data_IF_457140660815
#
_entry.id   IF_457140660815
#
_cell.length_a   1.000
_cell.length_b   1.000
_cell.length_c   1.000
_cell.angle_alpha   90.00
_cell.angle_beta   90.00
_cell.angle_gamma   90.00
#
_symmetry.space_group_name_H-M   'P 1'
#
loop_
_entity.id
_entity.type
_entity.pdbx_description
1 polymer ?
#
# COMPACT_ATOMS: atom_id res chain seq x y z
N UNK A 1 -31.58 14.97 -55.38
CA UNK A 1 -33.28 15.42 -54.24
C UNK A 1 -32.64 14.76 -53.14
N UNK A 2 -31.97 15.65 -51.72
CA UNK A 2 -32.18 16.93 -51.36
C UNK A 2 -32.16 17.26 -50.05
N UNK A 3 -31.37 17.67 -48.79
CA UNK A 3 -30.73 18.65 -49.16
C UNK A 3 -31.59 19.06 -48.05
N UNK A 4 -31.25 19.17 -46.55
CA UNK A 4 -31.32 20.29 -45.36
C UNK A 4 -33.01 20.29 -44.52
N UNK A 5 -32.82 20.76 -42.95
CA UNK A 5 -31.69 21.51 -41.98
C UNK A 5 -32.28 21.92 -41.55
N UNK A 6 -32.06 21.89 -40.03
CA UNK A 6 -32.22 22.76 -38.53
C UNK A 6 -32.30 22.70 -37.75
N UNK A 7 -31.20 22.33 -36.69
CA UNK A 7 -30.48 23.06 -36.39
C UNK A 7 -31.00 24.00 -35.24
N UNK A 8 -31.17 23.67 -33.65
CA UNK A 8 -30.25 24.93 -33.21
C UNK A 8 -29.54 23.69 -32.20
N UNK A 9 -28.01 23.82 -31.90
CA UNK A 9 -26.98 23.98 -30.99
C UNK A 9 -26.88 25.53 -29.67
N UNK A 10 -26.17 25.23 -28.33
CA UNK A 10 -24.96 25.08 -28.29
C UNK A 10 -24.66 24.16 -27.09
N UNK A 11 -23.81 23.18 -27.54
CA UNK A 11 -22.63 22.74 -26.31
C UNK A 11 -22.50 24.14 -25.03
N UNK A 12 -22.07 23.62 -23.94
CA UNK A 12 -20.88 24.30 -23.01
C UNK A 12 -21.17 23.53 -21.51
N UNK A 13 -20.63 22.22 -21.32
CA UNK A 13 -20.29 21.59 -19.76
C UNK A 13 -19.45 20.50 -19.67
N UNK A 14 -18.77 19.70 -20.79
CA UNK A 14 -18.13 18.65 -20.99
C UNK A 14 -16.43 19.33 -21.21
N UNK A 15 -16.27 20.77 -21.43
CA UNK A 15 -14.98 20.93 -21.47
C UNK A 15 -14.31 22.10 -20.05
N UNK A 16 -15.09 21.75 -19.49
CA UNK A 16 -14.76 22.81 -18.30
C UNK A 16 -13.90 21.77 -17.07
N UNK A 17 -14.22 20.31 -16.76
CA UNK A 17 -13.20 19.71 -15.35
C UNK A 17 -11.96 19.01 -16.23
N UNK A 18 -11.88 19.39 -17.75
CA UNK A 18 -10.38 18.56 -18.08
C UNK A 18 -9.32 20.08 -18.28
N UNK A 19 -9.29 21.16 -17.79
CA UNK A 19 -8.49 22.49 -17.77
C UNK A 19 -8.55 22.84 -17.01
N UNK A 20 -8.89 22.41 -15.58
CA UNK A 20 -8.75 23.04 -14.05
C UNK A 20 -7.81 21.91 -13.19
N UNK A 21 -6.98 21.16 -13.78
CA UNK A 21 -5.93 20.53 -13.50
C UNK A 21 -4.80 19.96 -14.23
N UNK A 22 -5.21 20.73 -15.21
CA UNK A 22 -3.60 21.48 -16.23
C UNK A 22 -3.38 22.78 -15.95
N UNK A 23 -3.86 23.28 -15.15
CA UNK A 23 -3.25 25.04 -15.00
C UNK A 23 -2.68 24.85 -13.15
N UNK A 24 -2.75 24.24 -12.88
CA UNK A 24 -1.75 23.41 -11.65
C UNK A 24 -0.46 22.87 -11.48
N UNK A 25 -0.11 22.61 -12.97
CA UNK A 25 1.02 22.28 -12.94
C UNK A 25 1.73 23.01 -14.03
N UNK A 26 1.45 24.08 -14.06
CA UNK A 26 2.33 25.10 -15.22
C UNK A 26 2.65 26.41 -14.21
N UNK A 27 2.35 26.27 -12.97
CA UNK A 27 2.51 27.53 -12.09
C UNK A 27 3.89 26.94 -11.13
N UNK A 28 4.24 26.24 -11.46
CA UNK A 28 5.74 25.84 -10.72
C UNK A 28 7.12 25.60 -11.65
N UNK A 29 7.01 25.89 -12.53
CA UNK A 29 8.13 26.02 -13.42
C UNK A 29 9.02 27.10 -14.35
N UNK A 30 8.37 28.22 -14.09
CA UNK A 30 9.28 29.69 -13.97
C UNK A 30 9.18 30.70 -13.19
N UNK A 31 10.19 30.35 -12.13
CA UNK A 31 10.30 31.52 -10.98
C UNK A 31 11.90 31.65 -11.15
N UNK A 32 12.48 33.07 -12.14
CA UNK A 32 13.00 33.57 -11.83
C UNK A 32 12.94 34.80 -11.19
N UNK A 33 13.98 35.82 -10.37
CA UNK A 33 13.60 36.41 -8.94
C UNK A 33 13.26 37.92 -9.00
N UNK A 34 12.28 38.19 -8.84
CA UNK A 34 12.08 39.42 -8.28
C UNK A 34 11.17 40.12 -7.31
N UNK A 35 11.55 40.08 -6.26
CA UNK A 35 10.75 40.98 -4.65
C UNK A 35 9.37 41.10 -4.42
N UNK A 36 8.57 40.66 -3.43
CA UNK A 36 7.90 41.85 -2.29
C UNK A 36 7.77 41.00 -1.17
N UNK A 37 8.03 41.27 0.00
CA UNK A 37 7.29 41.52 1.49
C UNK A 37 5.98 42.02 1.23
N UNK A 38 5.24 40.86 1.74
CA UNK A 38 3.85 40.96 2.98
C UNK A 38 3.54 39.57 3.67
N UNK A 39 2.92 39.94 4.84
CA UNK A 39 2.78 39.27 5.54
C UNK A 39 1.16 38.67 5.43
N UNK A 40 0.71 37.53 5.12
CA UNK A 40 -0.78 37.09 5.94
C UNK A 40 -1.23 36.00 6.88
N UNK A 41 -1.45 36.34 7.87
CA UNK A 41 -1.93 35.11 8.62
C UNK A 41 -3.31 34.61 7.94
N UNK A 42 -3.38 33.80 7.99
CA UNK A 42 -4.77 33.38 7.31
C UNK A 42 -5.43 32.25 9.09
N UNK A 43 -6.21 33.11 9.13
CA UNK A 43 -6.80 32.41 10.11
C UNK A 43 -7.94 31.16 10.14
N UNK A 44 -8.07 30.15 10.65
CA UNK A 44 -9.13 28.58 9.65
C UNK A 44 -10.19 28.97 10.89
N UNK A 45 -11.42 28.98 10.18
CA UNK A 45 -12.42 29.21 11.44
C UNK A 45 -12.69 27.85 12.01
N UNK A 46 -13.21 27.51 13.15
CA UNK A 46 -13.45 26.53 13.92
C UNK A 46 -14.86 25.53 13.53
N UNK A 47 -14.37 24.12 13.07
CA UNK A 47 -15.53 23.26 12.25
C UNK A 47 -16.23 23.01 13.62
N UNK A 48 -17.84 22.75 13.74
CA UNK A 48 -18.60 23.22 14.15
C UNK A 48 -18.65 21.06 14.90
N UNK A 49 -18.54 21.19 16.22
CA UNK A 49 -18.64 19.67 17.19
C UNK A 49 -20.07 19.05 17.12
N UNK A 50 -20.56 18.89 16.03
CA UNK A 50 -21.96 17.86 15.89
C UNK A 50 -22.12 17.34 14.94
N UNK A 51 -21.43 15.55 15.21
CA UNK A 51 -22.44 14.95 14.49
C UNK A 51 -22.47 13.61 16.62
N UNK A 52 -23.61 13.83 16.61
CA UNK A 52 -24.15 13.12 17.78
C UNK A 52 -25.11 12.95 16.87
N UNK A 53 -25.46 11.09 16.87
CA UNK A 53 -26.60 10.89 16.09
C UNK A 53 -27.47 10.70 16.72
N UNK A 54 -28.60 10.76 17.05
CA UNK A 54 -29.86 10.63 17.87
C UNK A 54 -30.60 9.17 18.10
N UNK A 55 -30.46 9.08 19.27
CA UNK A 55 -30.70 7.63 19.89
C UNK A 55 -32.01 7.03 20.54
N UNK A 56 -32.37 6.38 19.27
CA UNK A 56 -33.27 5.80 19.01
C UNK A 56 -33.45 4.21 19.47
N UNK A 57 -34.23 4.31 20.62
CA UNK A 57 -34.26 3.01 20.51
C UNK A 57 -35.26 1.99 19.72
N UNK A 58 -34.89 0.79 19.12
CA UNK A 58 -35.46 -0.35 18.76
C UNK A 58 -34.58 -1.16 19.41
N UNK A 59 -35.35 -2.42 19.74
CA UNK A 59 -35.05 -3.38 20.60
C UNK A 59 -34.73 -4.97 19.36
N UNK A 60 -33.52 -5.15 19.82
CA UNK A 60 -33.19 -6.61 19.86
C UNK A 60 -31.56 -6.33 19.92
N UNK A 61 -31.27 -7.60 21.06
CA UNK A 61 -30.05 -7.44 21.61
C UNK A 61 -29.38 -8.02 20.71
N UNK A 62 -28.38 -7.77 20.13
CA UNK A 62 -27.44 -8.53 19.53
C UNK A 62 -26.14 -7.41 19.08
N UNK A 63 -26.28 -6.29 18.92
CA UNK A 63 -25.02 -5.31 18.48
C UNK A 63 -23.98 -4.55 19.28
N UNK A 64 -24.55 -4.92 20.56
CA UNK A 64 -23.70 -4.09 22.02
C UNK A 64 -22.08 -3.75 21.51
N UNK A 65 -20.90 -4.92 20.84
CA UNK A 65 -19.77 -5.09 20.53
C UNK A 65 -18.95 -4.16 19.56
N UNK A 66 -19.94 -3.91 18.77
CA UNK A 66 -19.28 -3.08 17.32
C UNK A 66 -19.66 -1.61 17.91
N UNK A 67 -20.80 -0.97 18.45
CA UNK A 67 -21.01 0.11 19.03
C UNK A 67 -20.35 1.28 20.10
N UNK A 68 -19.50 -0.28 21.06
CA UNK A 68 -18.81 0.05 21.91
C UNK A 68 -17.22 0.45 21.54
N UNK A 69 -16.67 -0.84 20.64
CA UNK A 69 -15.35 -0.92 19.99
C UNK A 69 -15.08 0.49 19.61
N UNK A 70 -16.25 0.66 18.41
CA UNK A 70 -16.35 2.69 17.60
C UNK A 70 -15.92 3.26 18.20
N UNK A 71 -16.61 3.51 19.19
CA UNK A 71 -16.68 4.35 20.45
C UNK A 71 -15.23 4.45 21.19
N UNK A 72 -14.40 3.14 21.38
CA UNK A 72 -13.40 3.01 22.30
C UNK A 72 -11.99 3.49 21.02
N UNK A 73 -11.96 2.65 19.74
CA UNK A 73 -11.39 3.58 18.43
C UNK A 73 -11.22 4.89 18.70
N UNK A 74 -12.56 5.42 18.61
CA UNK A 74 -12.45 6.88 18.08
C UNK A 74 -11.88 7.60 18.62
N UNK A 75 -11.73 7.34 20.43
CA UNK A 75 -11.90 8.22 21.70
C UNK A 75 -10.37 7.67 21.87
N UNK A 76 -9.47 6.89 21.60
CA UNK A 76 -7.94 6.73 21.54
C UNK A 76 -7.47 7.78 20.45
N UNK A 77 -8.13 7.24 19.07
CA UNK A 77 -7.50 8.21 17.81
C UNK A 77 -7.69 9.48 18.41
N UNK A 78 -8.69 10.19 18.73
CA UNK A 78 -8.92 11.58 19.16
C UNK A 78 -7.53 12.11 20.46
N UNK A 79 -7.56 11.04 21.08
CA UNK A 79 -6.33 11.52 22.41
C UNK A 79 -5.21 11.24 21.62
N UNK A 80 -5.00 10.47 20.42
CA UNK A 80 -3.53 10.45 19.83
C UNK A 80 -2.81 11.82 19.06
N UNK A 81 -4.34 11.98 18.43
CA UNK A 81 -4.10 13.61 17.86
C UNK A 81 -4.38 14.34 18.36
N UNK A 82 -4.93 14.91 19.73
CA UNK A 82 -4.75 15.69 20.44
C UNK A 82 -3.10 16.12 21.09
N UNK A 83 -2.60 14.69 21.53
CA UNK A 83 -1.21 14.88 21.65
C UNK A 83 -0.37 15.23 20.84
N UNK A 84 -0.80 14.91 19.60
CA UNK A 84 0.25 15.21 18.52
C UNK A 84 -0.42 17.05 18.20
N UNK A 85 -1.19 17.17 18.39
CA UNK A 85 -1.36 19.03 18.14
C UNK A 85 -1.09 19.72 19.30
N UNK A 86 -0.19 19.26 20.02
CA UNK A 86 -0.12 19.72 21.24
C UNK A 86 1.79 20.64 21.36
N UNK A 87 2.35 20.13 20.25
CA UNK A 87 4.06 20.12 20.16
C UNK A 87 4.12 21.43 19.17
N UNK A 88 4.79 22.54 19.98
CA UNK A 88 5.06 23.37 19.28
C UNK A 88 6.31 22.66 18.04
N UNK A 89 5.59 23.17 16.60
CA UNK A 89 6.47 23.65 15.77
C UNK A 89 7.79 24.74 15.41
N UNK A 90 8.87 24.35 15.68
CA UNK A 90 9.77 25.54 15.70
C UNK A 90 10.22 25.59 13.98
N UNK A 91 9.62 26.47 13.33
CA UNK A 91 10.06 26.38 12.41
C UNK A 91 10.87 27.38 11.80
N UNK A 92 12.23 26.64 12.05
CA UNK A 92 13.49 27.63 11.73
C UNK A 92 14.09 26.99 10.30
N UNK A 93 13.14 27.70 9.22
CA UNK A 93 13.81 27.84 7.79
C UNK A 93 14.75 28.79 7.60
N UNK A 94 16.26 28.97 7.77
CA UNK A 94 16.94 29.34 7.05
C UNK A 94 17.32 29.22 5.80
N UNK A 95 17.27 30.01 4.71
CA UNK A 95 17.90 29.30 3.36
C UNK A 95 18.99 29.80 3.74
N UNK A 96 20.06 29.03 3.11
CA UNK A 96 21.70 30.01 3.19
C UNK A 96 22.05 29.59 1.73
N UNK A 97 22.40 31.45 1.41
CA UNK A 97 22.49 31.77 -0.26
C UNK A 97 24.09 30.45 -0.70
N UNK A 98 23.96 30.56 -2.15
CA UNK A 98 24.65 30.28 -2.97
C UNK A 98 25.96 31.25 -2.34
N UNK A 99 26.92 31.36 -2.32
CA UNK A 99 28.47 31.97 -2.01
C UNK A 99 29.62 30.83 -2.55
N UNK A 100 30.11 30.94 -4.17
CA UNK A 100 31.17 29.87 -3.93
C UNK A 100 32.39 29.96 -3.55
N UNK A 101 33.32 29.38 -3.18
CA UNK A 101 34.60 29.21 -3.06
C UNK A 101 35.24 28.40 -1.92
N UNK A 102 36.08 27.54 -2.41
CA UNK A 102 37.10 26.83 -1.93
C UNK A 102 36.84 25.89 -0.82
N UNK A 103 37.50 24.57 -1.74
CA UNK A 103 37.81 23.28 -0.88
C UNK A 103 38.89 23.32 0.31
N UNK A 104 37.98 22.96 1.53
CA UNK A 104 38.99 22.63 2.75
C UNK A 104 38.05 22.00 3.83
N UNK A 105 38.31 20.70 4.17
CA UNK A 105 38.14 19.76 5.37
C UNK A 105 37.04 19.24 5.45
N UNK A 106 36.66 18.05 4.71
CA UNK A 106 35.77 16.36 4.64
C UNK A 106 36.27 16.35 6.22
N UNK A 107 36.16 16.85 7.54
CA UNK A 107 35.77 16.20 8.60
C UNK A 107 34.74 15.00 8.78
N UNK A 108 35.70 14.25 8.54
CA UNK A 108 34.95 12.47 9.46
C UNK A 108 34.33 12.61 10.58
N UNK A 109 33.11 12.93 10.70
CA UNK A 109 32.28 13.19 12.40
C UNK A 109 31.32 12.07 11.89
N UNK A 110 31.64 10.90 12.45
CA UNK A 110 31.36 10.58 13.95
C UNK A 110 29.76 10.40 13.99
N UNK A 111 29.54 9.16 14.05
CA UNK A 111 28.30 8.40 14.54
C UNK A 111 27.08 9.37 14.98
N UNK A 112 26.22 9.29 14.46
CA UNK A 112 24.38 9.20 14.61
C UNK A 112 24.34 9.37 15.64
N UNK A 113 23.87 10.00 16.42
CA UNK A 113 23.68 10.14 17.92
C UNK A 113 22.52 9.13 18.48
N UNK A 114 22.27 8.09 18.94
CA UNK A 114 21.54 7.33 19.51
C UNK A 114 20.13 7.76 19.45
N UNK A 115 19.43 7.10 18.70
CA UNK A 115 17.77 8.43 18.46
C UNK A 115 17.72 8.45 19.66
N UNK A 116 17.03 9.53 20.61
CA UNK A 116 16.20 9.51 21.94
C UNK A 116 15.48 9.10 22.05
N UNK A 117 14.81 8.40 23.66
CA UNK A 117 13.78 7.97 23.40
C UNK A 117 12.29 8.01 22.95
N UNK A 118 12.43 9.68 23.20
CA UNK A 118 10.89 10.36 22.96
C UNK A 118 11.01 10.40 21.29
N UNK A 119 11.95 10.27 20.68
CA UNK A 119 11.91 10.20 18.88
C UNK A 119 11.40 8.63 18.62
N UNK A 120 11.83 7.60 19.58
CA UNK A 120 11.97 5.84 19.05
C UNK A 120 9.93 6.17 19.23
N UNK A 121 9.56 6.73 20.53
CA UNK A 121 8.23 6.52 20.95
C UNK A 121 7.16 6.87 19.82
N UNK A 122 7.25 8.36 19.18
CA UNK A 122 7.38 8.65 18.13
C UNK A 122 6.86 8.11 16.85
N UNK A 123 8.42 7.08 16.98
CA UNK A 123 8.17 6.57 15.26
C UNK A 123 7.40 5.39 15.50
N UNK A 124 7.59 4.60 16.42
CA UNK A 124 6.89 3.43 17.05
C UNK A 124 4.99 4.01 16.73
N UNK A 125 4.75 5.15 17.50
CA UNK A 125 3.27 5.62 17.35
C UNK A 125 2.74 6.20 15.95
N UNK A 126 3.52 6.79 15.14
CA UNK A 126 3.26 6.99 13.81
C UNK A 126 3.05 5.60 13.02
N UNK A 127 3.95 4.79 12.65
CA UNK A 127 4.44 3.36 12.38
C UNK A 127 2.71 2.65 12.51
N UNK A 128 2.27 2.54 13.89
CA UNK A 128 1.05 1.84 14.46
C UNK A 128 0.33 2.41 13.73
N UNK A 129 -0.10 3.60 13.77
CA UNK A 129 -1.18 4.25 13.69
C UNK A 129 -1.28 4.23 11.83
N UNK A 130 -0.39 4.43 11.10
CA UNK A 130 -0.42 4.41 9.67
C UNK A 130 -0.17 2.76 9.15
N UNK A 131 -0.09 1.74 9.87
CA UNK A 131 -0.53 0.53 9.83
C UNK A 131 -1.94 0.29 9.82
N UNK A 132 -2.53 0.98 10.65
CA UNK A 132 -4.12 0.47 11.58
C UNK A 132 -4.46 1.55 10.24
N UNK A 133 -4.09 2.39 9.78
CA UNK A 133 -5.60 3.76 9.20
C UNK A 133 -4.86 2.74 7.50
N UNK A 134 -3.80 2.42 7.00
CA UNK A 134 -3.74 2.00 5.74
C UNK A 134 -4.62 0.71 5.72
N UNK A 135 -4.17 -0.11 6.55
CA UNK A 135 -4.83 -1.65 6.30
C UNK A 135 -6.44 -0.92 6.69
N UNK A 136 -6.96 -0.49 7.21
CA UNK A 136 -8.55 -0.18 7.51
C UNK A 136 -8.90 0.42 6.18
N UNK A 137 -8.19 1.33 5.29
CA UNK A 137 -8.53 1.93 3.93
C UNK A 137 -8.65 0.84 3.07
N UNK A 138 -7.99 -0.18 2.85
CA UNK A 138 -7.17 -0.91 1.85
C UNK A 138 -8.28 -2.15 2.13
N UNK A 139 -9.03 -2.57 3.83
CA UNK A 139 -9.16 -3.40 3.42
C UNK A 139 -11.04 -3.14 3.86
N UNK A 140 -11.29 -1.58 4.07
CA UNK A 140 -12.31 -1.05 3.98
C UNK A 140 -13.10 -0.95 2.11
N UNK A 141 -12.33 -0.27 1.14
CA UNK A 141 -12.90 0.05 0.01
C UNK A 141 -12.62 -2.02 -0.71
N UNK A 142 -11.84 -2.74 -0.74
CA UNK A 142 -12.28 -3.70 -0.67
C UNK A 142 -13.40 -4.54 -0.35
N UNK A 143 -13.42 -4.66 0.73
CA UNK A 143 -14.86 -5.33 1.71
C UNK A 143 -15.97 -4.74 1.16
N UNK A 144 -16.01 -3.47 0.98
CA UNK A 144 -17.11 -2.30 0.19
C UNK A 144 -17.42 -2.59 -0.92
N UNK A 145 -16.54 -2.47 -1.62
CA UNK A 145 -16.73 -3.20 -3.10
C UNK A 145 -17.23 -4.77 -3.71
N UNK A 146 -16.57 -5.32 -2.86
CA UNK A 146 -17.32 -6.75 -2.63
C UNK A 146 -18.36 -7.05 -2.22
N UNK A 147 -18.88 -6.07 -1.24
CA UNK A 147 -20.46 -6.23 -0.37
C UNK A 147 -21.15 -5.73 -1.40
N UNK A 148 -21.08 -4.47 -2.13
CA UNK A 148 -21.59 -3.79 -3.36
C UNK A 148 -22.22 -4.65 -4.36
N UNK A 149 -20.86 -5.41 -4.90
CA UNK A 149 -21.29 -6.43 -6.43
C UNK A 149 -22.15 -7.88 -5.58
N UNK A 150 -22.09 -8.05 -4.43
CA UNK A 150 -22.66 -8.81 -3.70
C UNK A 150 -24.07 -8.66 -3.27
N UNK A 151 -24.22 -7.52 -3.41
CA UNK A 151 -25.34 -7.13 -2.89
C UNK A 151 -26.09 -7.47 -4.24
N UNK A 152 -25.90 -6.48 -5.55
CA UNK A 152 -26.25 -6.45 -6.44
C UNK A 152 -26.56 -7.60 -7.46
N UNK A 153 -25.52 -8.49 -7.10
CA UNK A 153 -25.14 -9.62 -8.50
C UNK A 153 -26.42 -10.61 -8.74
N UNK A 154 -27.14 -10.53 -9.85
CA UNK A 154 -27.99 -11.18 -10.08
C UNK A 154 -27.40 -12.38 -10.77
N UNK A 155 -27.74 -13.47 -10.90
CA UNK A 155 -27.64 -14.66 -11.14
C UNK A 155 -28.32 -14.78 -12.20
N UNK A 156 -27.99 -15.84 -13.48
CA UNK A 156 -28.53 -16.25 -14.89
C UNK A 156 -30.25 -16.33 -14.99
N UNK A 157 -30.97 -15.34 -13.60
CA UNK A 157 -32.08 -15.64 -14.24
C UNK A 157 -33.21 -14.95 -13.94
N UNK A 158 -32.79 -13.99 -13.24
CA UNK A 158 -33.75 -13.03 -12.49
C UNK A 158 -34.47 -13.37 -11.62
N UNK A 159 -34.38 -12.48 -9.91
CA UNK A 159 -33.92 -11.35 -9.44
C UNK A 159 -33.35 -12.46 -8.48
N UNK A 160 -32.47 -12.38 -7.79
CA UNK A 160 -32.09 -12.20 -6.35
C UNK A 160 -30.75 -11.46 -6.30
N UNK A 161 -29.81 -10.67 -5.59
CA UNK A 161 -29.86 -10.49 -4.24
C UNK A 161 -30.24 -9.07 -3.59
N UNK A 162 -30.55 -8.95 -2.40
CA UNK A 162 -31.21 -8.14 -1.13
C UNK A 162 -30.05 -8.54 -0.30
N UNK A 163 -30.17 -10.07 0.19
CA UNK A 163 -29.08 -10.42 0.46
C UNK A 163 -27.82 -11.01 0.44
N UNK A 164 -26.42 -10.35 0.52
CA UNK A 164 -25.09 -10.70 -0.43
C UNK A 164 -24.48 -11.90 -0.23
N UNK A 165 -25.08 -12.63 1.21
CA UNK A 165 -24.75 -13.87 1.20
C UNK A 165 -25.54 -15.31 -0.09
N UNK A 166 -26.37 -14.57 -0.69
CA UNK A 166 -26.89 -15.42 -1.55
C UNK A 166 -26.24 -15.23 -3.14
N UNK A 167 -25.26 -13.87 -3.27
CA UNK A 167 -24.95 -13.83 -4.43
C UNK A 167 -24.56 -15.69 -5.18
N UNK A 168 -25.21 -15.28 -6.11
CA UNK A 168 -24.29 -16.36 -7.21
C UNK A 168 -22.69 -16.41 -7.60
N UNK A 169 -21.74 -17.37 -7.61
CA UNK A 169 -20.72 -16.92 -7.90
C UNK A 169 -20.57 -16.87 -9.33
N UNK A 170 -20.35 -15.98 -10.09
CA UNK A 170 -19.94 -15.56 -11.97
C UNK A 170 -18.61 -15.21 -12.55
N UNK A 171 -18.28 -15.44 -12.88
CA UNK A 171 -16.80 -14.87 -13.47
C UNK A 171 -16.86 -13.38 -13.69
N UNK A 172 -17.57 -12.72 -13.83
CA UNK A 172 -17.52 -11.38 -13.63
C UNK A 172 -18.05 -10.76 -12.33
N UNK A 173 -18.67 -11.54 -11.37
CA UNK A 173 -18.37 -11.13 -10.26
C UNK A 173 -16.69 -11.41 -9.42
N UNK A 174 -16.29 -12.46 -9.82
CA UNK A 174 -15.24 -12.64 -9.14
C UNK A 174 -13.85 -11.77 -9.72
N UNK A 175 -13.61 -11.52 -11.21
CA UNK A 175 -13.32 -10.16 -11.42
C UNK A 175 -13.80 -9.09 -10.98
N UNK A 176 -14.74 -8.52 -10.63
CA UNK A 176 -14.63 -7.19 -9.42
C UNK A 176 -14.22 -7.81 -8.72
N UNK A 177 -14.25 -8.80 -7.57
CA UNK A 177 -13.78 -9.21 -6.32
C UNK A 177 -12.85 -8.88 -6.59
N UNK A 178 -11.73 -9.05 -7.29
CA UNK A 178 -9.95 -9.42 -7.36
C UNK A 178 -10.15 -7.61 -7.67
N UNK A 179 -10.48 -7.18 -8.75
CA UNK A 179 -10.17 -5.69 -8.87
C UNK A 179 -9.76 -4.96 -7.68
N UNK A 180 -11.19 -5.15 -7.03
CA UNK A 180 -11.38 -4.21 -5.68
C UNK A 180 -10.26 -4.57 -4.73
N UNK A 181 -10.21 -5.61 -4.52
CA UNK A 181 -8.65 -6.17 -3.64
C UNK A 181 -7.50 -5.88 -4.17
N UNK A 182 -7.02 -5.91 -5.59
CA UNK A 182 -5.62 -5.36 -6.21
C UNK A 182 -5.73 -3.99 -6.24
N UNK A 183 -6.69 -3.19 -6.71
CA UNK A 183 -6.23 -1.63 -6.85
C UNK A 183 -6.62 -0.80 -5.44
N UNK A 184 -7.53 -1.47 -4.34
CA UNK A 184 -7.42 -0.92 -3.07
C UNK A 184 -6.09 -1.21 -2.64
N UNK A 185 -5.03 -2.12 -2.52
CA UNK A 185 -4.13 -1.91 -2.06
C UNK A 185 -3.19 -1.81 -3.19
N UNK A 186 -2.91 -1.86 -3.68
CA UNK A 186 -2.16 -0.80 -5.24
C UNK A 186 -1.79 0.60 -4.22
N UNK A 187 -3.19 1.18 -4.46
CA UNK A 187 -3.44 2.98 -4.09
C UNK A 187 -3.00 3.05 -2.35
N UNK A 188 -3.12 2.32 -1.33
CA UNK A 188 -3.04 2.28 -0.20
C UNK A 188 -1.63 1.87 0.00
N UNK A 189 -1.05 0.99 -0.66
CA UNK A 189 0.33 0.71 -0.54
C UNK A 189 1.04 1.83 -1.25
N UNK A 190 0.79 2.62 -2.85
CA UNK A 190 1.57 3.86 -2.80
C UNK A 190 1.45 5.22 -1.87
N UNK A 191 0.17 5.74 -1.03
CA UNK A 191 -0.26 6.23 -0.27
C UNK A 191 0.86 6.49 1.10
N UNK A 192 0.85 5.04 1.81
CA UNK A 192 1.37 4.74 2.62
C UNK A 192 3.35 4.70 3.02
N UNK A 193 3.13 3.76 1.16
CA UNK A 193 4.64 3.24 1.06
C UNK A 193 5.81 4.29 2.09
N UNK A 194 5.81 5.44 1.98
CA UNK A 194 6.79 6.63 2.65
C UNK A 194 6.67 6.84 4.35
N UNK A 195 5.24 5.91 4.77
CA UNK A 195 5.20 6.76 5.83
C UNK A 195 5.61 5.33 6.57
N UNK A 196 4.92 3.84 6.11
CA UNK A 196 5.22 2.79 7.21
C UNK A 196 6.06 1.40 6.52
N UNK A 197 6.03 1.85 5.00
CA UNK A 197 6.49 0.30 4.23
C UNK A 197 5.08 -0.21 3.97
N UNK A 198 3.97 0.33 4.36
CA UNK A 198 2.58 -0.21 3.81
C UNK A 198 2.71 -1.55 3.74
N UNK A 199 2.93 -2.48 5.57
CA UNK A 199 2.62 -3.93 5.19
C UNK A 199 1.31 -4.07 5.07
N UNK A 200 0.30 -3.84 5.61
CA UNK A 200 -0.97 -3.84 5.92
C UNK A 200 -1.57 -5.43 5.77
N UNK A 201 -0.48 -6.42 5.90
CA UNK A 201 -0.70 -7.95 6.31
C UNK A 201 0.06 -8.70 7.05
N UNK A 202 -0.58 -9.06 8.25
CA UNK A 202 0.15 -9.94 9.40
C UNK A 202 1.22 -10.91 8.87
N UNK A 203 0.91 -11.57 7.82
CA UNK A 203 1.72 -12.31 6.91
C UNK A 203 2.55 -11.92 6.24
N UNK A 204 2.34 -10.72 5.45
CA UNK A 204 4.00 -9.88 5.08
C UNK A 204 4.68 -9.34 5.88
N UNK A 205 4.18 -9.32 7.06
CA UNK A 205 4.89 -8.69 8.67
C UNK A 205 5.76 -9.72 8.90
N UNK A 206 5.32 -11.21 9.25
CA UNK A 206 6.37 -11.80 9.44
C UNK A 206 7.20 -12.07 8.50
N UNK A 207 7.03 -12.04 7.12
CA UNK A 207 7.83 -12.70 5.82
C UNK A 207 8.97 -11.22 6.33
N UNK A 208 8.64 -10.39 6.28
CA UNK A 208 10.10 -9.20 6.57
C UNK A 208 10.64 -9.59 8.05
N UNK A 209 9.94 -10.09 9.04
CA UNK A 209 10.71 -10.55 10.45
C UNK A 209 11.18 -11.63 9.97
N UNK A 210 11.46 -12.39 9.18
CA UNK A 210 11.91 -13.75 9.01
C UNK A 210 13.32 -13.59 8.06
N UNK A 211 12.91 -12.37 7.34
CA UNK A 211 14.28 -11.93 6.35
C UNK A 211 15.13 -10.81 7.28
N UNK A 212 15.21 -10.42 8.43
CA UNK A 212 15.48 -9.23 9.40
C UNK A 212 15.11 -7.98 8.92
N UNK A 213 14.02 -7.75 7.81
CA UNK A 213 13.76 -6.54 7.22
C UNK A 213 12.77 -5.58 8.52
N UNK A 214 12.23 -6.54 9.23
CA UNK A 214 11.39 -6.20 10.46
C UNK A 214 11.75 -6.40 11.59
N UNK A 215 12.42 -5.36 12.74
CA UNK A 215 12.47 -6.46 14.51
C UNK A 215 11.24 -7.17 14.72
N UNK A 216 11.39 -8.13 15.77
CA UNK A 216 10.44 -8.69 15.91
C UNK A 216 9.49 -8.16 16.53
N UNK A 217 9.87 -7.11 17.79
CA UNK A 217 8.52 -6.42 18.12
C UNK A 217 7.72 -5.70 17.55
N UNK A 218 8.57 -4.90 16.72
CA UNK A 218 8.23 -4.02 15.66
C UNK A 218 6.99 -4.84 15.11
N UNK A 219 7.21 -5.89 13.98
CA UNK A 219 6.23 -7.02 13.75
C UNK A 219 5.03 -7.19 14.37
N UNK A 220 5.45 -7.57 15.82
CA UNK A 220 4.25 -7.95 16.61
C UNK A 220 2.87 -6.72 17.01
N UNK A 221 4.08 -5.59 17.31
CA UNK A 221 2.87 -4.28 16.77
C UNK A 221 2.02 -3.72 15.99
N UNK A 222 2.87 -4.21 14.40
CA UNK A 222 2.44 -3.83 13.54
C UNK A 222 1.37 -4.93 13.16
N UNK A 223 1.66 -6.25 13.81
CA UNK A 223 0.57 -7.19 13.60
C UNK A 223 -1.06 -7.14 13.95
N UNK A 224 -0.66 -6.22 15.59
CA UNK A 224 -1.56 -5.82 15.92
C UNK A 224 -2.59 -4.74 15.45
N UNK A 225 -2.10 -3.81 14.84
CA UNK A 225 -2.22 -3.23 14.13
C UNK A 225 -3.15 -3.22 12.82
N UNK A 226 -2.80 -4.12 12.27
CA UNK A 226 -3.60 -4.18 10.94
C UNK A 226 -4.53 -5.45 11.27
N UNK A 227 -4.87 -6.00 12.88
CA UNK A 227 -5.91 -7.23 12.87
C UNK A 227 -7.27 -6.07 13.24
N UNK A 228 -6.70 -5.08 14.38
CA UNK A 228 -7.39 -3.96 15.04
C UNK A 228 -8.08 -2.89 13.63
N UNK A 229 -7.14 -2.78 12.68
CA UNK A 229 -7.44 -2.26 11.09
C UNK A 229 -8.55 -2.76 10.63
N UNK A 230 -8.52 -4.25 10.26
CA UNK A 230 -9.31 -5.49 9.65
C UNK A 230 -10.70 -5.13 9.95
N UNK A 231 -10.60 -5.55 11.66
CA UNK A 231 -11.91 -5.50 12.10
C UNK A 231 -12.56 -4.13 11.79
N UNK A 232 -11.96 -2.98 12.31
CA UNK A 232 -12.73 -1.66 11.68
C UNK A 232 -13.24 -1.53 10.66
N UNK A 233 -12.45 -1.95 9.48
CA UNK A 233 -12.53 -1.92 7.81
C UNK A 233 -14.40 -2.61 8.31
N UNK A 234 -14.10 -4.41 8.53
CA UNK A 234 -15.58 -5.12 8.61
C UNK A 234 -16.84 -4.43 9.19
N UNK A 235 -16.45 -3.73 10.50
CA UNK A 235 -17.32 -3.29 11.37
C UNK A 235 -17.83 -2.07 10.34
N UNK A 236 -17.07 -1.45 9.73
CA UNK A 236 -17.92 -0.28 8.92
C UNK A 236 -18.55 -0.65 7.82
N UNK A 237 -17.79 -1.45 7.13
CA UNK A 237 -18.85 -1.84 5.86
C UNK A 237 -20.06 -2.42 6.28
N UNK A 238 -20.51 -2.98 7.28
CA UNK A 238 -21.38 -3.87 7.92
C UNK A 238 -22.14 -2.57 7.95
N UNK A 239 -22.00 -1.23 8.62
CA UNK A 239 -22.59 -0.56 9.34
C UNK A 239 -22.88 0.36 8.45
N UNK A 240 -22.59 0.36 7.26
CA UNK A 240 -22.66 1.27 6.12
C UNK A 240 -23.42 0.39 5.15
N UNK A 241 -23.76 -0.52 4.66
CA UNK A 241 -24.24 -1.32 4.05
C UNK A 241 -25.37 -2.36 4.21
N UNK A 242 -26.45 -2.05 3.60
CA UNK A 242 -27.44 -3.19 3.46
C UNK A 242 -26.74 -4.70 3.89
N UNK A 243 -27.94 -5.64 4.75
CA UNK A 243 -27.80 -6.60 4.54
C UNK A 243 -26.27 -7.08 5.57
N UNK A 244 -26.43 -8.62 5.75
CA UNK A 244 -25.64 -9.22 6.55
C UNK A 244 -24.18 -9.15 5.82
N UNK A 245 -23.05 -8.94 6.65
CA UNK A 245 -21.97 -8.67 6.07
C UNK A 245 -20.97 -10.17 5.57
N UNK A 246 -21.12 -10.02 4.27
CA UNK A 246 -20.47 -11.18 3.21
C UNK A 246 -19.29 -11.40 2.56
N UNK A 247 -18.54 -10.63 3.15
CA UNK A 247 -17.06 -10.54 2.82
C UNK A 247 -16.24 -11.71 3.31
N UNK A 248 -16.92 -12.41 4.03
CA UNK A 248 -15.60 -13.28 4.94
C UNK A 248 -15.66 -14.48 4.12
N UNK A 249 -14.21 -15.27 4.57
CA UNK A 249 -13.58 -16.30 3.87
C UNK A 249 -14.04 -17.59 4.06
N UNK A 250 -14.18 -18.08 2.78
CA UNK A 250 -14.50 -20.03 3.29
C UNK A 250 -14.50 -20.64 2.26
N UNK A 251 -14.29 -21.77 2.47
CA UNK A 251 -14.12 -22.93 1.40
C UNK A 251 -15.10 -23.31 0.48
N UNK A 252 -15.04 -23.30 -0.78
CA UNK A 252 -15.83 -23.72 -1.66
C UNK A 252 -16.11 -24.84 -1.56
N UNK A 253 -17.65 -25.33 -2.18
CA UNK A 253 -18.13 -26.58 -1.89
C UNK A 253 -17.31 -27.94 -2.82
N UNK A 254 -16.58 -28.62 -1.90
CA UNK A 254 -15.44 -29.62 -2.76
C UNK A 254 -14.10 -29.24 -2.33
N UNK A 255 -13.73 -28.03 -1.65
CA UNK A 255 -12.64 -27.95 -1.65
C UNK A 255 -12.47 -28.62 -0.24
N UNK A 256 -11.31 -29.21 0.13
CA UNK A 256 -10.66 -29.68 1.09
C UNK A 256 -9.80 -28.57 2.22
N UNK A 257 -9.93 -29.18 3.39
CA UNK A 257 -9.54 -28.19 4.08
C UNK A 257 -8.01 -28.08 3.57
N UNK A 258 -7.26 -29.46 3.48
CA UNK A 258 -5.68 -29.08 3.00
C UNK A 258 -5.80 -28.68 1.50
N UNK A 259 -6.27 -28.59 0.42
CA UNK A 259 -6.30 -27.76 -0.40
C UNK A 259 -6.22 -26.25 -0.18
N UNK A 260 -7.27 -25.93 0.38
CA UNK A 260 -7.24 -25.16 0.83
C UNK A 260 -6.49 -24.01 1.69
N UNK A 261 -5.65 -24.86 2.54
CA UNK A 261 -3.96 -24.55 2.87
C UNK A 261 -3.33 -24.33 2.08
N UNK A 262 -3.16 -25.31 1.07
CA UNK A 262 -2.19 -25.00 0.24
C UNK A 262 -2.05 -23.95 -0.89
N UNK A 263 -3.66 -23.87 -1.18
CA UNK A 263 -3.60 -22.59 -2.38
C UNK A 263 -3.99 -21.40 -1.28
N UNK A 264 -4.05 -21.26 0.03
CA UNK A 264 -3.44 -19.86 0.59
C UNK A 264 -1.90 -19.85 0.71
N UNK A 265 -1.13 -20.64 0.84
CA UNK A 265 0.04 -20.83 1.23
C UNK A 265 0.76 -20.37 -0.40
N UNK A 266 0.23 -21.24 -1.00
CA UNK A 266 1.02 -19.98 -2.49
C UNK A 266 0.68 -19.00 -2.96
N UNK A 267 -0.70 -18.80 -2.56
CA UNK A 267 -1.24 -17.26 -2.75
C UNK A 267 -0.60 -16.26 -2.13
N UNK A 268 -0.22 -16.11 -0.75
CA UNK A 268 0.64 -15.16 -0.11
C UNK A 268 2.07 -15.54 -0.68
N UNK A 269 2.68 -16.78 -0.71
CA UNK A 269 3.98 -16.51 -1.69
C UNK A 269 4.18 -16.47 -2.72
N UNK A 270 3.76 -15.91 -3.59
CA UNK A 270 3.31 -15.06 -5.02
C UNK A 270 3.90 -13.42 -4.20
N UNK A 271 2.47 -13.41 -3.81
CA UNK A 271 2.66 -11.91 -3.03
C UNK A 271 3.61 -11.56 -2.21
N UNK A 272 4.39 -12.33 -1.50
CA UNK A 272 5.39 -12.06 -0.53
C UNK A 272 6.69 -11.94 -1.78
N UNK A 273 7.12 -12.72 -2.73
CA UNK A 273 7.92 -12.57 -3.50
C UNK A 273 7.80 -11.37 -4.39
N UNK A 274 6.57 -10.86 -4.67
CA UNK A 274 6.80 -9.89 -5.32
C UNK A 274 7.27 -8.53 -4.76
N UNK A 275 6.50 -8.63 -3.12
CA UNK A 275 6.85 -7.26 -2.18
C UNK A 275 8.64 -7.77 -2.02
N UNK A 276 9.28 -8.94 -1.89
CA UNK A 276 10.62 -9.27 -1.90
C UNK A 276 11.27 -8.18 -2.79
N UNK A 277 10.98 -8.58 -4.24
CA UNK A 277 11.53 -8.36 -4.89
C UNK A 277 11.49 -6.89 -5.71
N UNK A 278 10.24 -6.59 -5.83
CA UNK A 278 10.11 -5.18 -5.95
C UNK A 278 9.98 -3.75 -4.81
N UNK A 279 10.34 -4.54 -3.65
CA UNK A 279 9.99 -3.27 -3.23
C UNK A 279 10.92 -3.55 -1.58
N UNK A 280 11.28 -4.67 -0.99
CA UNK A 280 12.81 -4.29 -0.11
C UNK A 280 14.01 -4.23 -1.00
N UNK A 281 14.18 -5.26 -1.95
CA UNK A 281 15.37 -4.99 -2.98
C UNK A 281 15.35 -3.81 -3.81
N UNK A 282 16.58 -3.05 -3.79
CA UNK A 282 16.59 -1.61 -4.17
C UNK A 282 17.22 -2.01 -5.60
N UNK A 283 16.43 -1.02 -6.63
CA UNK A 283 16.59 -0.67 -8.09
C UNK A 283 16.12 0.31 -8.52
N UNK A 284 16.20 0.40 -9.83
CA UNK A 284 15.54 1.74 -10.33
C UNK A 284 14.08 1.75 -10.02
N UNK A 285 13.59 0.75 -9.74
CA UNK A 285 12.02 0.04 -10.49
C UNK A 285 10.87 0.32 -9.07
N UNK A 286 12.32 0.26 -7.72
CA UNK A 286 11.06 0.23 -6.22
C UNK A 286 10.02 1.19 -6.20
N UNK A 287 10.38 2.30 -6.97
CA UNK A 287 8.99 3.44 -6.74
C UNK A 287 8.04 3.31 -7.43
N UNK A 288 7.81 1.98 -8.25
CA UNK A 288 6.75 1.36 -8.86
C UNK A 288 6.37 0.52 -7.91
N UNK A 289 6.86 -0.34 -6.89
CA UNK A 289 6.36 -0.71 -6.26
C UNK A 289 5.33 -2.02 -5.72
N UNK A 290 4.50 -0.85 -5.33
CA UNK A 290 2.97 -0.39 -4.78
C UNK A 290 2.57 -0.86 -6.41
N UNK A 291 2.39 -0.59 -7.18
CA UNK A 291 1.68 -1.19 -8.72
C UNK A 291 1.80 -2.59 -8.43
N UNK A 292 3.16 -3.59 -8.68
CA UNK A 292 3.48 -4.99 -9.09
C UNK A 292 3.08 -5.63 -7.98
N UNK A 293 2.87 -4.55 -6.46
CA UNK A 293 2.50 -5.15 -5.18
C UNK A 293 0.59 -5.64 -5.51
N UNK A 294 -0.03 -4.76 -6.06
CA UNK A 294 -1.48 -4.81 -5.82
C UNK A 294 -1.33 -5.56 -7.24
N UNK A 295 -0.84 -5.56 -8.50
CA UNK A 295 -1.42 -6.16 -9.77
C UNK A 295 -0.91 -8.02 -8.78
N UNK A 296 -0.53 -8.07 -8.10
CA UNK A 296 0.09 -9.35 -7.47
C UNK A 296 -1.24 -10.10 -7.12
N UNK A 297 -1.87 -9.07 -6.03
CA UNK A 297 -2.60 -9.49 -5.24
C UNK A 297 -4.19 -9.42 -5.66
N UNK A 298 -4.34 -9.32 -7.47
CA UNK A 298 -4.82 -8.93 -8.17
C UNK A 298 -5.18 -9.95 -8.80
N UNK A 299 -3.98 -11.05 -9.55
CA UNK A 299 -3.69 -12.17 -9.44
C UNK A 299 -4.07 -13.03 -8.64
N UNK A 300 -3.76 -13.41 -7.22
CA UNK A 300 -4.16 -14.12 -6.46
C UNK A 300 -5.52 -14.22 -5.82
N UNK A 301 -6.13 -12.80 -6.24
CA UNK A 301 -7.19 -12.89 -5.58
C UNK A 301 -8.38 -13.12 -6.99
N UNK A 302 -7.92 -13.80 -8.36
CA UNK A 302 -8.74 -14.07 -9.83
C UNK A 302 -8.67 -15.84 -9.41
N UNK A 303 -7.80 -16.22 -8.55
CA UNK A 303 -7.46 -17.65 -8.60
C UNK A 303 -8.66 -18.02 -7.18
N UNK A 304 -7.98 -17.31 -5.58
CA UNK A 304 -8.16 -17.69 -4.74
C UNK A 304 -9.61 -17.34 -4.43
N UNK A 305 -10.16 -16.25 -4.65
CA UNK A 305 -11.48 -15.90 -4.25
C UNK A 305 -12.72 -16.97 -4.56
N UNK A 306 -12.99 -17.74 -5.47
CA UNK A 306 -13.38 -18.78 -5.63
C UNK A 306 -13.52 -19.92 -4.76
N UNK A 307 -12.20 -20.66 -4.29
CA UNK A 307 -11.86 -21.52 -3.80
C UNK A 307 -11.54 -21.40 -2.38
N UNK A 308 -11.30 -20.38 -1.83
CA UNK A 308 -10.62 -20.11 -0.23
C UNK A 308 -11.92 -18.78 0.24
N UNK A 309 -11.78 -17.82 -0.58
CA UNK A 309 -12.37 -16.41 -0.61
C UNK A 309 -11.05 -15.78 -0.86
N UNK A 310 -10.18 -15.68 -1.13
CA UNK A 310 -8.98 -15.00 -1.24
C UNK A 310 -8.34 -14.67 -0.04
N UNK A 311 -7.95 -15.33 1.24
CA UNK A 311 -7.49 -14.40 2.26
C UNK A 311 -6.19 -13.63 2.01
N UNK A 312 -4.81 -14.40 1.62
CA UNK A 312 -3.87 -14.23 2.01
C UNK A 312 -3.32 -13.26 3.23
N UNK A 313 -4.33 -13.25 4.11
CA UNK A 313 -4.05 -11.85 5.42
C UNK A 313 -5.27 -12.00 6.62
N UNK A 314 -4.17 -12.77 7.46
CA UNK A 314 -4.84 -12.80 8.71
C UNK A 314 -5.51 -12.22 9.41
N UNK A 315 -5.40 -10.50 8.97
CA UNK A 315 -6.19 -9.55 9.30
C UNK A 315 -7.77 -9.03 8.04
N UNK A 316 -7.57 -9.90 7.42
CA UNK A 316 -8.54 -9.74 6.28
C UNK A 316 -9.28 -11.31 6.50
N UNK A 317 -9.09 -11.79 7.30
CA UNK A 317 -9.95 -13.00 7.50
C UNK A 317 -10.46 -13.17 8.98
N UNK A 318 -9.60 -12.56 9.77
CA UNK A 318 -10.66 -12.17 11.14
C UNK A 318 -11.26 -11.41 11.44
N UNK A 319 -11.06 -10.34 10.34
CA UNK A 319 -11.79 -9.12 10.54
C UNK A 319 -13.56 -9.37 10.52
N UNK A 320 -14.14 -9.84 9.41
CA UNK A 320 -15.18 -10.07 9.09
C UNK A 320 -15.66 -11.23 9.74
N UNK A 321 -14.83 -12.32 10.63
CA UNK A 321 -15.71 -13.33 11.43
C UNK A 321 -15.35 -12.80 12.64
N UNK A 322 -14.72 -12.12 13.22
CA UNK A 322 -15.17 -11.03 14.53
C UNK A 322 -16.55 -10.48 14.49
N UNK A 323 -16.70 -9.80 13.11
CA UNK A 323 -17.73 -9.14 13.02
C UNK A 323 -19.01 -10.42 13.03
N UNK A 324 -18.97 -11.10 12.41
CA UNK A 324 -20.10 -12.04 11.67
C UNK A 324 -20.40 -12.54 13.01
N UNK A 325 -19.36 -13.47 13.86
CA UNK A 325 -19.73 -14.00 14.88
C UNK A 325 -19.91 -15.29 14.08
N UNK A 326 -19.12 -15.42 13.09
CA UNK A 326 -19.18 -16.59 12.60
C UNK A 326 -17.52 -17.05 12.51
N UNK A 327 -17.18 -18.38 12.61
CA UNK A 327 -15.49 -18.60 12.35
C UNK A 327 -16.11 -20.52 12.14
N UNK A 328 -15.69 -20.68 11.16
CA UNK A 328 -15.75 -21.59 10.45
C UNK A 328 -14.66 -22.99 10.99
N UNK A 329 -14.88 -24.05 11.60
CA UNK A 329 -13.95 -24.96 12.11
C UNK A 329 -12.34 -24.94 11.57
N UNK A 330 -12.00 -24.66 10.54
CA UNK A 330 -11.01 -24.22 9.70
C UNK A 330 -10.45 -22.94 9.41
N UNK A 331 -11.24 -22.07 9.95
CA UNK A 331 -10.43 -20.73 10.37
C UNK A 331 -8.62 -20.73 10.67
N UNK A 332 -8.02 -21.73 10.75
CA UNK A 332 -6.89 -22.01 10.93
C UNK A 332 -5.92 -21.99 10.02
N UNK A 333 -6.34 -22.01 8.63
CA UNK A 333 -5.84 -22.40 7.87
C UNK A 333 -5.27 -20.55 7.24
N UNK A 334 -6.31 -19.79 7.33
CA UNK A 334 -6.26 -18.65 7.02
C UNK A 334 -5.28 -17.72 7.95
N UNK A 335 -4.57 -18.34 8.76
CA UNK A 335 -3.47 -17.66 9.45
C UNK A 335 -2.25 -18.79 9.09
N UNK A 336 -2.32 -19.98 8.95
CA UNK A 336 -1.18 -21.51 8.72
C UNK A 336 -0.73 -20.95 7.24
N UNK A 337 -1.73 -20.94 6.33
CA UNK A 337 -1.52 -20.98 5.16
C UNK A 337 -0.40 -19.63 4.34
N UNK A 338 -1.16 -18.51 5.30
CA UNK A 338 -0.69 -17.30 5.02
C UNK A 338 1.05 -17.49 5.80
N UNK A 339 1.07 -17.75 6.56
CA UNK A 339 2.15 -17.53 7.42
C UNK A 339 3.21 -18.65 6.59
N UNK A 340 3.34 -19.91 6.19
CA UNK A 340 3.85 -20.90 5.44
C UNK A 340 4.18 -19.98 4.21
N UNK A 341 3.16 -19.41 3.43
CA UNK A 341 3.43 -18.95 2.19
C UNK A 341 4.61 -17.83 2.21
N UNK A 342 4.49 -17.02 3.70
CA UNK A 342 4.95 -15.52 3.94
C UNK A 342 6.38 -16.79 3.95
N UNK A 343 6.95 -17.17 4.31
CA UNK A 343 8.10 -18.33 4.83
C UNK A 343 8.59 -19.01 3.70
N UNK A 344 7.74 -19.70 2.57
CA UNK A 344 8.35 -19.68 1.10
C UNK A 344 8.65 -18.75 0.61
N UNK A 345 8.14 -18.01 0.19
CA UNK A 345 8.66 -16.09 -0.60
C UNK A 345 9.94 -16.33 0.42
N UNK A 346 10.23 -16.33 1.60
CA UNK A 346 10.75 -15.61 1.95
C UNK A 346 12.52 -16.53 2.06
N UNK A 347 12.20 -18.18 1.95
CA UNK A 347 13.20 -18.77 1.44
C UNK A 347 13.38 -18.69 0.03
N UNK A 348 12.35 -18.95 -0.58
CA UNK A 348 13.11 -18.58 -2.44
C UNK A 348 13.76 -17.03 -2.35
N UNK A 349 13.23 -15.91 -1.80
CA UNK A 349 14.28 -14.49 -1.75
C UNK A 349 15.43 -15.22 -1.26
N UNK A 350 15.48 -15.68 -0.02
CA UNK A 350 17.17 -15.78 0.11
C UNK A 350 18.01 -16.43 -0.61
N UNK A 351 17.38 -17.76 -1.16
CA UNK A 351 18.04 -18.89 -2.13
C UNK A 351 18.67 -17.40 -3.27
N UNK A 352 17.62 -17.14 -3.82
CA UNK A 352 18.08 -15.62 -4.78
C UNK A 352 19.49 -15.11 -5.06
N UNK A 353 19.06 -14.49 -3.35
CA UNK A 353 20.25 -13.83 -3.26
C UNK A 353 21.78 -14.78 -2.93
N UNK A 354 21.82 -15.80 -2.53
CA UNK A 354 22.82 -16.60 -2.11
C UNK A 354 23.50 -17.09 -3.54
N UNK A 355 22.62 -17.18 -4.64
CA UNK A 355 23.00 -17.64 -5.82
C UNK A 355 23.49 -16.63 -6.24
N UNK A 356 23.52 -14.79 -6.16
CA UNK A 356 23.48 -13.80 -6.67
C UNK A 356 23.05 -13.76 -7.65
N UNK A 357 21.50 -13.55 -7.76
CA UNK A 357 20.74 -13.73 -9.55
C UNK A 357 20.81 -12.66 -10.00
N UNK A 358 21.22 -11.47 -9.59
CA UNK A 358 22.29 -9.84 -10.36
C UNK A 358 22.58 -10.24 -11.35
N UNK A 359 23.87 -11.27 -11.06
CA UNK A 359 24.64 -11.45 -12.38
C UNK A 359 24.62 -12.43 -13.32
N UNK A 360 23.39 -13.34 -13.15
CA UNK A 360 22.60 -14.31 -14.17
C UNK A 360 21.92 -13.45 -15.58
N UNK A 361 21.46 -12.36 -15.01
CA UNK A 361 20.95 -11.16 -16.34
C UNK A 361 21.11 -10.09 -15.95
N UNK A 362 23.01 -9.23 -16.15
CA UNK A 362 23.02 -8.00 -15.94
C UNK A 362 22.74 -6.75 -16.57
N UNK A 363 22.74 -5.96 -16.10
CA UNK A 363 21.60 -4.75 -16.58
C UNK A 363 20.09 -4.59 -17.06
N UNK A 364 19.64 -5.69 -16.62
CA UNK A 364 18.20 -5.21 -16.02
C UNK A 364 17.59 -3.90 -15.65
N UNK A 365 18.45 -3.94 -14.89
CA UNK A 365 18.44 -2.77 -13.95
C UNK A 365 19.09 -1.69 -14.47
N UNK A 366 20.12 -1.34 -15.25
CA UNK A 366 20.76 -0.51 -15.80
C UNK A 366 20.17 0.53 -15.98
N UNK A 367 20.48 2.12 -15.70
CA UNK A 367 20.25 3.11 -15.90
C UNK A 367 20.99 3.64 -17.69
N UNK A 368 21.75 2.61 -18.00
CA UNK A 368 22.55 3.21 -18.99
C UNK A 368 23.62 4.15 -19.03
N UNK A 369 24.02 4.79 -18.01
CA UNK A 369 24.44 5.92 -17.20
C UNK A 369 26.03 5.33 -17.34
N UNK A 370 27.41 5.59 -17.78
CA UNK A 370 28.42 4.79 -17.28
C UNK A 370 28.79 5.23 -15.88
N UNK A 371 28.78 4.06 -15.56
CA UNK A 371 29.52 3.60 -14.16
C UNK A 371 30.78 4.22 -13.61
N UNK A 372 30.97 5.74 -13.55
CA UNK A 372 32.10 6.11 -12.89
C UNK A 372 32.42 5.39 -11.94
N UNK A 373 33.25 4.95 -11.70
CA UNK A 373 34.00 4.33 -10.47
C UNK A 373 35.29 5.31 -10.33
N UNK A 374 35.04 5.76 -9.23
CA UNK A 374 35.72 6.59 -8.31
C UNK A 374 37.02 5.83 -7.80
N UNK A 375 38.57 5.69 -8.17
CA UNK A 375 39.70 4.87 -7.98
C UNK A 375 40.15 5.84 -6.67
N UNK A 376 40.31 5.70 -5.62
CA UNK A 376 41.02 6.46 -4.79
C UNK A 376 42.26 5.74 -4.27
N UNK A 377 43.06 6.51 -5.28
CA UNK A 377 44.56 6.43 -5.16
C UNK A 377 45.12 5.70 -3.33
N UNK A 378 46.56 5.22 -3.36
CA UNK A 378 46.70 4.78 -2.28
C UNK A 378 47.21 6.09 -1.24
N UNK A 379 46.85 7.00 -1.82
CA UNK A 379 47.29 8.65 -0.85
C UNK A 379 45.76 9.15 -0.33
N UNK A 380 44.79 8.92 -0.95
CA UNK A 380 43.68 9.54 -0.53
C UNK A 380 43.16 10.62 -1.40
N UNK A 381 44.34 10.88 -2.47
CA UNK A 381 44.10 12.36 -3.54
C UNK A 381 42.64 11.24 -5.01
N UNK A 382 41.68 12.54 -4.57
CA UNK A 382 40.77 12.06 -5.62
C UNK A 382 41.83 12.26 -7.25
N UNK A 383 41.88 10.67 -7.98
CA UNK A 383 41.97 11.13 -9.26
C UNK A 383 40.56 11.60 -9.86
N UNK A 384 41.05 12.37 -10.51
CA UNK A 384 39.74 13.09 -11.49
C UNK A 384 38.98 11.98 -12.12
N UNK A 385 37.94 12.02 -12.41
CA UNK A 385 36.94 10.68 -13.32
C UNK A 385 38.22 10.72 -14.51
N UNK A 386 38.41 9.62 -15.36
CA UNK A 386 38.82 9.68 -16.31
C UNK A 386 37.60 9.75 -17.30
N UNK A 387 36.99 10.35 -17.70
CA UNK A 387 36.51 10.67 -19.17
C UNK A 387 37.18 9.72 -20.42
N UNK A 388 36.38 8.39 -20.74
CA UNK A 388 36.99 7.88 -21.64
C UNK A 388 37.49 6.26 -21.29
N UNK A 389 37.74 5.75 -20.24
CA UNK A 389 37.11 4.58 -19.74
C UNK A 389 36.22 3.21 -19.88
N UNK A 390 35.84 3.24 -20.93
CA UNK A 390 35.18 1.64 -21.27
C UNK A 390 35.82 0.62 -20.63
N UNK A 391 35.56 0.18 -19.11
CA UNK A 391 36.03 -1.48 -19.06
C UNK A 391 34.87 -1.90 -18.97
N UNK A 392 34.97 -2.79 -19.83
CA UNK A 392 34.36 -4.41 -20.24
C UNK A 392 34.39 -5.25 -19.06
N UNK A 393 33.33 -5.52 -18.28
CA UNK A 393 33.05 -6.24 -18.10
C UNK A 393 33.78 -7.65 -18.22
N UNK A 394 33.82 -9.18 -17.25
CA UNK A 394 33.77 -10.42 -17.48
C UNK A 394 33.76 -11.11 -18.47
N UNK A 395 33.62 -10.05 -19.86
CA UNK A 395 33.13 -10.92 -20.92
C UNK A 395 33.62 -10.18 -22.51
N UNK A 396 35.16 -10.63 -22.56
CA UNK A 396 35.63 -10.14 -23.70
C UNK A 396 34.72 -9.94 -25.28
N UNK A 397 34.05 -9.30 -25.54
CA UNK A 397 33.90 -8.57 -26.72
C UNK A 397 33.76 -7.53 -26.72
N UNK A 398 34.51 -6.50 -27.47
CA UNK A 398 34.42 -5.09 -27.51
C UNK A 398 33.36 -4.93 -28.95
N UNK A 399 32.26 -4.74 -28.36
CA UNK A 399 31.73 -3.77 -29.74
C UNK A 399 32.07 -2.59 -30.24
N UNK A 400 32.89 -2.76 -31.25
CA UNK A 400 33.26 -1.03 -31.88
C UNK A 400 31.78 -0.65 -32.28
N UNK A 401 31.49 1.08 -31.71
CA UNK A 401 31.03 1.37 -32.66
C UNK A 401 30.69 1.34 -34.25
N UNK A 402 29.37 0.49 -34.47
CA UNK A 402 29.15 0.92 -36.21
C UNK A 402 28.08 1.83 -36.22
N UNK A 403 28.51 3.39 -36.84
CA UNK A 403 27.59 4.29 -37.20
C UNK A 403 26.27 3.01 -37.78
N UNK A 404 25.48 3.05 -37.88
CA UNK A 404 23.98 3.34 -38.75
C UNK A 404 22.78 3.94 -38.54
N UNK A 405 22.38 4.70 -39.43
CA UNK A 405 21.25 5.32 -39.38
C UNK A 405 19.95 4.35 -39.97
N UNK A 406 19.33 3.90 -38.90
CA UNK A 406 17.49 4.30 -39.30
C UNK A 406 16.91 4.72 -37.80
#
# INVERSE_FOLDING_TARGET
MGLATFLTAPSHCALDIAVQYSTVQYLCLYGSPYYHHHPYTISLPPLPLYFLLPLSRTSNNKNIFPRTFFNLCFITLTDCTRKMAGAKISTTASTAPIEGVDSEDVSLNAGSPAPSMQSTLKDYGLLVFGEFLGTFLFLFFAFGGTQAVKINHVGGGGSPPKDPTGAVVTPDLLLYVAMCFGFSLTVNVWVFYRVTGALFNPAITLGCVLTGGVPPLKGVLVGIAQIVGGIAASGLVEGLTPGELAVGTTLAPGVSVVQGLFIELFLTAQLMLTIFLLAVEKHRATFIAPLGIGLSFFITQLFGVYFTGGSLNPARSLGPAVITGDFPGHHWIYWVGPALGAALGAAVYKILLLVDYKTLNPGQDSDGLPIVRCEYGPKGKFRGAQEGQVISGPSGTASKLADENV
#
